data_IF_064473737211
#
_entry.id   IF_064473737211
#
_cell.length_a   1.000
_cell.length_b   1.000
_cell.length_c   1.000
_cell.angle_alpha   90.00
_cell.angle_beta   90.00
_cell.angle_gamma   90.00
#
_symmetry.space_group_name_H-M   'P 1'
#
loop_
_entity.id
_entity.type
_entity.pdbx_description
1 polymer ?
#
# COMPACT_ATOMS: atom_id res chain seq x y z
N UNK A 1 -25.10 38.83 35.27
CA UNK A 1 -25.08 38.22 33.96
C UNK A 1 -24.45 36.92 34.40
N UNK A 2 -24.99 35.93 34.51
CA UNK A 2 -24.92 34.37 34.91
C UNK A 2 -24.52 33.93 33.15
N UNK A 3 -23.34 33.71 33.69
CA UNK A 3 -22.85 32.79 32.00
C UNK A 3 -23.76 31.29 32.01
N UNK A 4 -24.81 31.15 30.76
CA UNK A 4 -25.10 30.34 30.63
C UNK A 4 -24.64 29.02 30.69
N UNK A 5 -25.00 27.85 31.53
CA UNK A 5 -24.21 26.47 31.78
C UNK A 5 -23.69 25.98 30.12
N UNK A 6 -25.23 26.00 29.62
CA UNK A 6 -25.06 25.40 28.10
C UNK A 6 -23.67 26.02 27.66
N UNK A 7 -23.68 27.28 27.44
CA UNK A 7 -22.42 28.24 26.99
C UNK A 7 -21.39 27.50 27.11
N UNK A 8 -20.54 26.95 28.49
CA UNK A 8 -19.71 26.67 28.66
C UNK A 8 -19.77 25.40 28.33
N UNK A 9 -19.77 24.34 28.52
CA UNK A 9 -20.23 23.26 27.99
C UNK A 9 -20.16 22.72 25.98
N UNK A 10 -20.65 23.77 25.80
CA UNK A 10 -20.75 24.37 24.03
C UNK A 10 -19.25 24.51 23.79
N UNK A 11 -18.15 25.71 24.34
CA UNK A 11 -17.43 25.92 24.59
C UNK A 11 -15.89 24.83 24.90
N UNK A 12 -16.34 24.06 26.01
CA UNK A 12 -15.55 22.90 26.13
C UNK A 12 -15.41 21.98 25.33
N UNK A 13 -16.66 21.60 24.25
CA UNK A 13 -16.91 20.50 23.22
C UNK A 13 -16.03 21.23 21.88
N UNK A 14 -16.14 22.50 22.02
CA UNK A 14 -15.62 23.28 20.63
C UNK A 14 -14.10 23.30 20.77
N UNK A 15 -13.51 23.26 21.96
CA UNK A 15 -11.94 23.18 22.17
C UNK A 15 -11.37 21.78 21.85
N UNK A 16 -12.47 20.75 22.14
CA UNK A 16 -11.92 19.46 21.91
C UNK A 16 -12.19 18.87 20.53
N UNK A 17 -12.76 19.47 20.10
CA UNK A 17 -13.16 19.74 18.24
C UNK A 17 -11.35 20.48 17.61
N UNK A 18 -11.48 21.49 18.16
CA UNK A 18 -10.16 22.83 17.70
C UNK A 18 -8.70 21.79 17.84
N UNK A 19 -8.33 21.09 19.54
CA UNK A 19 -7.78 20.38 19.11
C UNK A 19 -7.88 18.63 18.48
N UNK A 20 -8.27 18.14 18.32
CA UNK A 20 -8.72 17.62 17.13
C UNK A 20 -8.35 17.55 15.75
N UNK A 21 -8.62 18.67 15.69
CA UNK A 21 -8.28 18.92 13.98
C UNK A 21 -7.04 19.62 13.90
N UNK A 22 -6.41 20.28 15.17
CA UNK A 22 -4.84 20.97 15.30
C UNK A 22 -3.97 19.38 15.18
N UNK A 23 -4.03 18.57 15.73
CA UNK A 23 -4.02 17.16 15.73
C UNK A 23 -3.71 16.52 14.13
N UNK A 24 -5.14 16.26 13.88
CA UNK A 24 -5.27 16.26 12.19
C UNK A 24 -4.28 16.81 11.52
N UNK A 25 -4.48 18.51 11.65
CA UNK A 25 -3.60 19.24 10.39
C UNK A 25 -2.18 18.73 10.73
N UNK A 26 -1.88 18.62 12.21
CA UNK A 26 -0.06 18.62 12.43
C UNK A 26 0.27 16.86 11.70
N UNK A 27 -0.08 15.85 11.91
CA UNK A 27 -0.29 14.56 11.48
C UNK A 27 -0.19 14.54 10.20
N UNK A 28 -0.80 15.41 9.62
CA UNK A 28 -1.72 15.32 7.92
C UNK A 28 -0.70 16.40 7.15
N UNK A 29 0.00 17.31 7.98
CA UNK A 29 0.50 18.21 6.98
C UNK A 29 1.31 18.11 5.58
N UNK A 30 1.90 16.73 5.39
CA UNK A 30 2.57 16.43 4.22
C UNK A 30 1.69 15.84 3.33
N UNK A 31 0.60 15.54 3.46
CA UNK A 31 -0.32 15.28 2.53
C UNK A 31 -1.85 16.19 2.08
N UNK A 32 -1.71 16.68 3.06
CA UNK A 32 -2.97 17.79 3.08
C UNK A 32 -2.43 19.31 2.54
N UNK A 33 -2.44 19.57 1.19
CA UNK A 33 -2.60 20.84 -0.06
C UNK A 33 -4.08 21.32 -0.02
N UNK A 34 -4.17 22.27 0.78
CA UNK A 34 -5.74 23.01 0.43
C UNK A 34 -5.76 23.24 -0.80
N UNK A 35 -4.45 23.61 -1.94
CA UNK A 35 -5.06 24.42 -2.58
C UNK A 35 -4.52 23.39 -4.36
N UNK A 36 -4.46 22.08 -3.95
CA UNK A 36 -4.15 20.95 -4.49
C UNK A 36 -5.71 20.75 -5.31
N UNK A 37 -5.86 20.41 -6.49
CA UNK A 37 -6.81 20.00 -7.01
C UNK A 37 -7.08 18.35 -6.93
N UNK A 38 -8.42 18.00 -7.09
CA UNK A 38 -8.36 16.28 -6.49
C UNK A 38 -7.56 15.56 -7.42
N UNK A 39 -6.10 14.84 -6.36
CA UNK A 39 -5.23 14.03 -7.08
C UNK A 39 -5.72 13.00 -8.07
N UNK A 40 -6.41 12.60 -7.90
CA UNK A 40 -7.08 11.25 -8.70
C UNK A 40 -7.63 12.50 -10.11
N UNK A 41 -7.90 13.10 -10.45
CA UNK A 41 -7.51 14.17 -12.00
C UNK A 41 -6.27 14.47 -12.38
N UNK A 42 -4.85 13.57 -11.88
CA UNK A 42 -4.19 13.62 -12.43
C UNK A 42 -3.78 11.84 -12.76
N UNK A 43 -4.76 11.25 -12.48
CA UNK A 43 -4.41 9.82 -13.36
C UNK A 43 -4.88 9.97 -15.34
N UNK A 44 -4.31 9.38 -15.58
CA UNK A 44 -4.56 9.55 -17.29
C UNK A 44 -4.57 8.04 -17.32
N UNK A 45 -6.02 8.31 -18.40
CA UNK A 45 -6.33 6.79 -18.79
C UNK A 45 -5.03 5.86 -19.85
N UNK A 46 -5.22 4.76 -20.19
CA UNK A 46 -4.14 3.57 -20.58
C UNK A 46 -2.84 4.10 -20.46
N UNK A 47 -2.60 4.86 -19.28
CA UNK A 47 -1.22 4.63 -18.69
C UNK A 47 -0.96 3.90 -17.48
N UNK A 48 0.56 3.84 -17.18
CA UNK A 48 0.58 2.98 -16.03
C UNK A 48 0.98 4.49 -15.05
N UNK A 49 -0.01 4.37 -14.50
CA UNK A 49 0.03 5.75 -13.43
C UNK A 49 1.25 5.23 -11.85
N UNK A 50 1.68 5.72 -11.72
CA UNK A 50 2.53 5.54 -10.18
C UNK A 50 2.65 6.30 -9.54
N UNK A 51 1.85 6.00 -8.16
CA UNK A 51 2.08 7.02 -6.63
C UNK A 51 3.46 6.44 -6.57
N UNK A 52 4.01 7.78 -6.15
CA UNK A 52 5.01 7.51 -5.00
C UNK A 52 4.71 7.59 -3.49
N UNK A 53 4.55 6.87 -2.55
CA UNK A 53 4.30 7.14 -0.98
C UNK A 53 5.45 6.93 -0.43
N UNK A 54 7.10 7.06 -1.06
CA UNK A 54 8.21 6.89 -0.43
C UNK A 54 8.77 7.83 0.77
N UNK A 55 8.07 8.92 0.56
CA UNK A 55 8.45 10.59 1.35
C UNK A 55 7.39 10.47 2.96
N UNK A 56 6.26 9.19 2.54
CA UNK A 56 5.18 9.54 3.72
C UNK A 56 5.21 8.49 4.80
N UNK A 57 4.92 8.67 5.86
CA UNK A 57 4.86 7.94 7.23
C UNK A 57 3.62 6.89 6.35
N UNK A 58 4.25 5.36 6.97
CA UNK A 58 2.86 4.19 6.38
C UNK A 58 1.60 5.08 7.39
N UNK A 59 1.23 6.00 7.76
CA UNK A 59 0.28 6.23 8.15
C UNK A 59 -0.49 7.40 6.81
N UNK A 60 0.50 8.17 6.76
CA UNK A 60 -0.36 9.17 6.01
C UNK A 60 -0.21 8.39 4.38
N UNK A 61 0.74 7.95 4.39
CA UNK A 61 0.75 6.29 2.98
C UNK A 61 -0.91 6.08 2.93
N UNK A 62 -0.95 5.15 3.82
CA UNK A 62 -2.88 4.37 4.38
C UNK A 62 -3.85 5.31 3.70
N UNK A 63 -3.62 6.66 4.39
CA UNK A 63 -4.68 7.63 4.44
C UNK A 63 -4.71 7.82 2.87
N UNK A 64 -3.62 8.30 2.11
CA UNK A 64 -3.61 8.56 0.62
C UNK A 64 -4.10 7.70 -0.12
N UNK A 65 -3.65 6.40 0.16
CA UNK A 65 -4.54 5.15 -0.51
C UNK A 65 -5.74 5.07 -0.25
N UNK A 66 -6.15 4.89 0.59
CA UNK A 66 -7.42 4.62 1.13
C UNK A 66 -8.80 5.81 0.28
N UNK A 67 -8.23 7.04 0.05
CA UNK A 67 -8.70 8.01 -0.20
C UNK A 67 -8.48 7.59 -2.10
N UNK A 68 -7.73 7.22 -2.55
CA UNK A 68 -7.52 7.10 -3.84
C UNK A 68 -8.69 5.82 -4.14
N UNK A 69 -8.46 4.55 -3.54
CA UNK A 69 -9.31 3.29 -3.47
C UNK A 69 -11.21 4.07 -3.09
N UNK A 70 -11.16 4.92 -2.34
CA UNK A 70 -12.55 5.25 -2.52
C UNK A 70 -13.20 5.68 -3.64
N UNK A 71 -12.14 6.96 -4.19
CA UNK A 71 -12.71 7.66 -4.93
C UNK A 71 -12.87 7.15 -6.25
N UNK A 72 -11.87 5.94 -6.95
CA UNK A 72 -11.73 5.13 -7.84
C UNK A 72 -13.11 5.03 -7.82
N UNK A 73 -13.51 3.88 -6.99
CA UNK A 73 -14.62 3.18 -6.59
C UNK A 73 -15.89 3.80 -6.90
N UNK A 74 -15.92 5.01 -6.20
CA UNK A 74 -17.02 5.70 -6.37
C UNK A 74 -17.27 6.46 -8.20
N UNK A 75 -16.13 6.53 -8.69
CA UNK A 75 -16.02 7.58 -10.26
C UNK A 75 -16.66 5.97 -11.06
N UNK A 76 -16.20 4.66 -10.89
CA UNK A 76 -16.63 3.51 -11.47
C UNK A 76 -17.83 3.16 -11.10
N UNK A 77 -18.12 3.39 -10.27
CA UNK A 77 -19.98 3.19 -9.82
C UNK A 77 -20.47 4.09 -10.73
N UNK A 78 -20.28 5.25 -11.02
CA UNK A 78 -21.00 6.46 -11.28
C UNK A 78 -21.14 5.87 -12.44
N UNK A 79 -19.67 5.57 -13.67
CA UNK A 79 -19.71 5.38 -14.67
C UNK A 79 -20.09 4.28 -15.55
N UNK A 80 -20.79 2.89 -14.64
CA UNK A 80 -21.21 1.94 -14.81
C UNK A 80 -22.82 2.33 -14.61
N UNK A 81 -23.04 3.14 -13.91
CA UNK A 81 -24.67 3.80 -13.50
C UNK A 81 -25.08 4.42 -14.69
N UNK A 82 -23.95 5.34 -15.16
CA UNK A 82 -24.31 6.30 -16.46
C UNK A 82 -24.68 5.41 -17.20
N UNK A 83 -23.93 4.48 -17.89
CA UNK A 83 -24.05 3.50 -18.93
C UNK A 83 -24.91 2.89 -19.01
N UNK A 84 -25.59 2.64 -18.00
CA UNK A 84 -26.77 1.61 -17.73
C UNK A 84 -28.27 2.31 -17.00
N UNK A 85 -28.08 3.71 -17.88
CA UNK A 85 -29.53 4.50 -17.84
C UNK A 85 -29.94 4.46 -16.49
N UNK A 86 -29.64 4.07 -15.38
CA UNK A 86 -30.78 4.34 -14.18
C UNK A 86 -30.32 5.67 -13.06
N UNK A 87 -29.62 6.67 -13.83
CA UNK A 87 -29.60 8.18 -13.19
C UNK A 87 -29.51 8.95 -14.22
N UNK A 88 -30.53 10.07 -14.13
CA UNK A 88 -31.04 11.45 -14.91
C UNK A 88 -29.63 12.17 -14.47
N UNK A 89 -29.56 12.27 -13.31
CA UNK A 89 -28.51 13.07 -12.80
C UNK A 89 -27.06 12.99 -13.24
N UNK A 90 -26.12 14.03 -14.01
CA UNK A 90 -24.79 13.88 -14.59
C UNK A 90 -24.17 13.90 -13.97
N UNK A 91 -23.40 13.14 -13.11
CA UNK A 91 -22.40 12.39 -11.71
C UNK A 91 -21.15 12.71 -13.15
N UNK A 92 -20.25 13.51 -13.47
CA UNK A 92 -18.91 13.91 -14.11
C UNK A 92 -18.23 12.66 -13.18
N UNK A 93 -18.35 10.88 -14.11
CA UNK A 93 -17.58 10.38 -14.10
C UNK A 93 -16.17 10.78 -14.69
N UNK A 94 -14.96 10.47 -14.15
CA UNK A 94 -13.64 10.94 -14.98
C UNK A 94 -12.99 9.28 -15.83
N UNK A 95 -13.82 8.63 -15.19
CA UNK A 95 -12.78 7.17 -15.82
C UNK A 95 -14.07 6.35 -16.61
N UNK A 96 -14.05 6.37 -18.32
CA UNK A 96 -14.96 5.64 -19.32
C UNK A 96 -14.34 3.57 -19.13
N UNK A 97 -13.29 3.54 -18.92
CA UNK A 97 -12.68 2.43 -18.86
C UNK A 97 -12.13 1.75 -17.49
N UNK A 98 -11.71 0.26 -17.61
CA UNK A 98 -12.12 -0.41 -15.92
C UNK A 98 -10.72 0.12 -15.79
N UNK A 99 -10.26 0.36 -14.46
CA UNK A 99 -8.91 0.48 -13.98
C UNK A 99 -8.72 -0.63 -12.81
N UNK A 100 -7.14 -0.88 -13.46
CA UNK A 100 -6.57 -1.68 -12.04
C UNK A 100 -5.16 -1.61 -11.38
N UNK A 101 -5.58 -1.55 -9.93
CA UNK A 101 -4.82 -1.17 -9.03
C UNK A 101 -3.93 -2.33 -8.80
N UNK A 102 -2.41 -1.47 -8.38
CA UNK A 102 -1.75 -2.65 -7.21
C UNK A 102 -0.95 -1.79 -6.51
N UNK A 103 -1.15 -2.32 -5.66
CA UNK A 103 -0.60 -2.50 -3.64
C UNK A 103 0.72 -2.97 -3.95
N UNK A 104 1.43 -2.04 -4.16
CA UNK A 104 2.58 -3.02 -3.01
C UNK A 104 3.14 -2.84 -1.49
N UNK A 105 3.87 -3.54 -1.02
CA UNK A 105 3.50 -3.75 0.38
C UNK A 105 2.57 -4.13 1.20
N UNK A 106 1.44 -4.70 0.58
CA UNK A 106 0.24 -4.47 0.97
C UNK A 106 -0.07 -5.29 2.30
N UNK A 107 0.84 -5.86 3.00
CA UNK A 107 0.85 -6.01 4.50
C UNK A 107 1.12 -4.63 5.53
N UNK A 108 1.68 -3.41 5.03
CA UNK A 108 1.59 -2.32 5.58
C UNK A 108 0.25 -1.78 5.35
N UNK A 109 -0.42 -1.93 4.48
CA UNK A 109 -1.76 -1.24 4.14
C UNK A 109 -2.94 -1.89 4.34
N UNK A 110 -2.93 -3.50 4.09
CA UNK A 110 -3.71 -4.39 4.54
C UNK A 110 -3.88 -4.84 5.97
N UNK A 111 -3.46 -4.44 7.08
CA UNK A 111 -2.87 -5.60 8.05
C UNK A 111 -4.08 -6.51 8.37
N UNK A 112 -3.78 -7.72 9.07
CA UNK A 112 -4.70 -8.44 9.69
C UNK A 112 -5.00 -8.03 10.60
N UNK A 113 -4.22 -7.66 11.73
CA UNK A 113 -4.56 -7.43 13.44
C UNK A 113 -4.87 -5.86 13.42
N UNK A 114 -4.74 -4.83 12.39
CA UNK A 114 -4.78 -3.68 12.32
C UNK A 114 -5.59 -2.69 11.51
N UNK A 115 -6.84 -2.17 12.74
CA UNK A 115 -7.32 -1.34 11.91
C UNK A 115 -6.95 -0.42 10.58
N UNK A 116 -6.85 0.07 9.77
CA UNK A 116 -6.49 0.49 8.49
C UNK A 116 -7.55 1.15 7.37
N UNK A 117 -7.45 2.51 7.20
CA UNK A 117 -8.53 3.25 6.39
C UNK A 117 -8.31 1.93 4.86
N UNK A 118 -7.46 1.84 4.22
CA UNK A 118 -7.63 1.37 2.53
C UNK A 118 -7.53 0.20 2.73
N UNK A 119 -7.23 -1.03 4.14
CA UNK A 119 -7.72 -2.16 4.04
C UNK A 119 -9.59 -2.25 4.09
N UNK A 120 -10.12 -1.45 4.71
CA UNK A 120 -11.63 -1.06 4.42
C UNK A 120 -12.10 -1.07 2.88
N UNK A 121 -11.36 -0.42 2.50
CA UNK A 121 -11.75 -0.01 0.69
C UNK A 121 -10.80 -0.70 -0.09
N UNK A 122 -9.73 -1.69 0.23
CA UNK A 122 -9.40 -3.16 -0.68
C UNK A 122 -10.11 -3.63 -0.65
N UNK A 123 -10.59 -4.54 0.73
CA UNK A 123 -12.06 -5.53 1.08
C UNK A 123 -12.72 -5.22 0.35
N UNK A 124 -13.71 -4.15 0.43
CA UNK A 124 -14.76 -3.56 -0.48
C UNK A 124 -14.45 -3.80 -2.19
N UNK A 125 -13.27 -3.45 -2.22
CA UNK A 125 -13.32 -3.53 -4.38
C UNK A 125 -12.56 -4.84 -4.34
N UNK A 126 -12.27 -5.77 -3.46
CA UNK A 126 -12.35 -7.33 -3.56
C UNK A 126 -13.41 -8.16 -3.72
N UNK A 127 -14.51 -7.37 -3.09
CA UNK A 127 -15.67 -7.92 -3.03
C UNK A 127 -16.87 -7.35 -4.49
N UNK A 128 -16.85 -6.04 -4.87
CA UNK A 128 -17.67 -5.45 -5.46
C UNK A 128 -16.87 -4.77 -6.89
N UNK A 129 -15.62 -4.52 -6.86
CA UNK A 129 -14.86 -4.13 -7.69
C UNK A 129 -15.06 -4.83 -9.04
N UNK A 130 -15.15 -6.07 -9.15
CA UNK A 130 -15.57 -7.25 -10.80
C UNK A 130 -16.72 -6.09 -11.23
N UNK A 131 -17.81 -5.64 -10.44
CA UNK A 131 -18.88 -5.40 -10.92
C UNK A 131 -19.00 -4.17 -11.71
N UNK A 132 -17.69 -3.24 -11.05
CA UNK A 132 -17.60 -2.27 -11.77
C UNK A 132 -16.30 -1.66 -12.77
N UNK A 133 -15.86 -2.93 -12.88
CA UNK A 133 -14.28 -2.51 -13.76
C UNK A 133 -13.34 -1.67 -12.76
N UNK A 134 -13.07 -2.15 -11.61
CA UNK A 134 -12.33 -1.66 -10.73
C UNK A 134 -11.30 -3.40 -10.16
N UNK A 135 -10.19 -3.47 -10.59
CA UNK A 135 -9.60 -4.83 -10.22
C UNK A 135 -8.46 -4.44 -9.11
N UNK A 136 -8.10 -5.38 -8.24
CA UNK A 136 -7.76 -5.17 -7.19
C UNK A 136 -6.29 -5.89 -7.53
N UNK A 137 -4.96 -5.82 -7.41
CA UNK A 137 -3.68 -6.20 -7.41
C UNK A 137 -3.05 -6.13 -6.09
N UNK A 138 -2.72 -7.07 -5.04
CA UNK A 138 -1.74 -6.53 -4.13
C UNK A 138 -0.47 -7.87 -4.06
N UNK A 139 0.36 -7.34 -4.12
CA UNK A 139 1.68 -7.52 -3.81
C UNK A 139 2.76 -7.23 -2.30
N UNK A 140 2.84 -8.72 -1.68
CA UNK A 140 3.54 -8.74 -0.37
C UNK A 140 4.65 -10.59 -0.56
N UNK A 141 5.59 -9.96 0.42
CA UNK A 141 6.01 -10.93 0.80
C UNK A 141 6.01 -10.90 2.20
N UNK A 142 5.08 -10.48 2.90
CA UNK A 142 4.49 -11.40 4.09
C UNK A 142 2.93 -11.70 4.47
N UNK A 143 2.70 -12.53 3.30
CA UNK A 143 1.31 -12.55 2.93
C UNK A 143 0.42 -13.05 4.66
N UNK A 144 1.34 -13.59 5.48
CA UNK A 144 0.28 -13.81 6.93
C UNK A 144 0.14 -12.63 7.20
N UNK A 145 0.19 -11.49 7.23
CA UNK A 145 0.43 -10.43 7.73
C UNK A 145 -0.78 -9.66 7.55
N UNK A 146 -1.20 -9.95 5.93
CA UNK A 146 -2.42 -9.50 5.33
C UNK A 146 -3.90 -9.88 5.08
N UNK A 147 -4.73 -9.36 5.65
CA UNK A 147 -6.46 -9.45 5.91
C UNK A 147 -6.74 -10.64 5.23
N UNK A 148 -7.07 -11.50 5.83
CA UNK A 148 -7.70 -12.80 4.96
C UNK A 148 -8.52 -13.02 4.03
N UNK A 149 -9.71 -11.78 4.47
CA UNK A 149 -11.06 -11.63 3.79
C UNK A 149 -9.99 -11.02 2.67
N UNK A 150 -9.42 -10.02 2.57
CA UNK A 150 -8.91 -9.57 1.16
C UNK A 150 -8.53 -10.63 0.13
N UNK A 151 -7.19 -11.35 0.62
CA UNK A 151 -6.70 -12.70 0.51
C UNK A 151 -7.81 -13.73 -0.47
N UNK A 152 -8.11 -14.31 0.10
CA UNK A 152 -9.17 -15.16 -0.18
C UNK A 152 -10.10 -14.12 -1.15
N UNK A 153 -10.37 -13.15 -1.57
CA UNK A 153 -10.83 -12.93 -2.46
C UNK A 153 -10.29 -12.76 -3.88
N UNK A 154 -9.11 -13.03 -3.56
CA UNK A 154 -7.94 -12.76 -4.97
C UNK A 154 -8.45 -14.09 -5.96
N UNK A 155 -8.82 -13.61 -7.16
CA UNK A 155 -9.53 -14.57 -7.93
C UNK A 155 -8.24 -15.23 -8.63
N UNK A 156 -7.10 -14.66 -8.35
CA UNK A 156 -5.96 -15.39 -9.44
C UNK A 156 -4.23 -14.76 -8.01
N UNK A 157 -3.59 -15.93 -8.23
CA UNK A 157 -2.59 -15.87 -7.51
C UNK A 157 -0.88 -16.33 -8.04
N UNK A 158 0.12 -15.59 -8.12
CA UNK A 158 1.51 -15.61 -8.58
C UNK A 158 2.11 -15.91 -7.35
N UNK A 159 2.41 -16.99 -7.12
CA UNK A 159 3.20 -17.00 -5.78
C UNK A 159 4.83 -17.71 -6.18
N UNK A 160 5.43 -17.07 -5.30
CA UNK A 160 7.38 -17.15 -6.02
C UNK A 160 7.56 -17.71 -4.59
N UNK A 161 8.62 -17.87 -4.49
CA UNK A 161 9.52 -18.61 -3.30
C UNK A 161 8.74 -18.40 -2.05
N UNK A 162 8.78 -19.06 -1.21
CA UNK A 162 8.00 -18.93 0.49
C UNK A 162 8.36 -20.16 0.96
N UNK A 163 9.47 -19.63 2.09
CA UNK A 163 10.49 -20.51 2.91
C UNK A 163 9.22 -21.02 4.05
N UNK A 164 8.65 -19.72 4.71
CA UNK A 164 8.06 -20.01 6.12
C UNK A 164 6.73 -20.35 5.43
N UNK A 165 6.94 -21.54 7.42
CA UNK A 165 5.17 -22.53 7.06
C UNK A 165 3.82 -21.90 7.36
N UNK A 166 3.50 -20.54 7.97
CA UNK A 166 3.00 -19.67 8.26
C UNK A 166 2.41 -18.82 7.00
N UNK A 167 3.31 -18.70 6.13
CA UNK A 167 3.15 -17.50 5.11
C UNK A 167 2.83 -18.93 3.84
N UNK A 168 3.32 -20.07 3.91
CA UNK A 168 2.52 -21.04 3.05
C UNK A 168 1.13 -21.75 3.42
N UNK A 169 0.99 -21.65 5.03
CA UNK A 169 -0.50 -22.23 5.14
C UNK A 169 -1.28 -21.10 4.90
N UNK A 170 -1.32 -19.88 4.81
CA UNK A 170 -2.03 -18.59 4.31
C UNK A 170 -2.48 -18.97 2.94
N UNK A 171 -1.01 -19.10 2.15
CA UNK A 171 -1.79 -18.77 0.99
C UNK A 171 -2.50 -20.20 0.73
N UNK A 172 -2.30 -20.75 0.87
CA UNK A 172 -2.71 -22.47 0.80
C UNK A 172 -4.48 -22.38 1.60
N UNK A 173 -4.51 -21.78 2.95
CA UNK A 173 -6.47 -21.07 3.07
C UNK A 173 -6.88 -20.36 2.11
N UNK A 174 -6.25 -19.23 1.12
CA UNK A 174 -6.53 -18.33 0.33
C UNK A 174 -6.80 -18.74 -0.98
N UNK A 175 -6.16 -20.14 -1.30
CA UNK A 175 -6.13 -21.07 -2.54
C UNK A 175 -6.97 -22.18 -2.58
N UNK A 176 -8.41 -21.71 -3.35
CA UNK A 176 -9.66 -22.63 -2.96
C UNK A 176 -8.62 -23.99 -3.89
N UNK A 177 -7.64 -24.17 -4.66
CA UNK A 177 -7.55 -24.74 -6.08
C UNK A 177 -6.25 -25.27 -6.13
N UNK A 178 -5.34 -25.44 -4.84
CA UNK A 178 -3.87 -25.67 -4.56
C UNK A 178 -4.10 -26.57 -3.51
N UNK A 179 -3.46 -27.65 -3.96
CA UNK A 179 -3.02 -29.13 -2.93
C UNK A 179 -1.97 -28.82 -2.01
N UNK A 180 -1.85 -29.37 -0.69
CA UNK A 180 -0.87 -29.19 0.05
C UNK A 180 0.59 -29.28 -0.60
N UNK A 181 0.41 -30.50 -1.60
CA UNK A 181 1.58 -31.16 -1.79
C UNK A 181 2.18 -29.83 -2.84
N UNK A 182 1.69 -29.21 -3.33
CA UNK A 182 2.27 -28.39 -4.53
C UNK A 182 2.21 -26.80 -3.57
N UNK A 183 1.76 -26.61 -2.61
CA UNK A 183 2.38 -25.79 -1.52
C UNK A 183 3.87 -26.15 -1.61
N UNK A 184 4.02 -27.28 -0.97
CA UNK A 184 5.48 -27.53 -0.21
C UNK A 184 6.67 -27.72 -1.60
N UNK A 185 6.14 -27.28 -2.59
CA UNK A 185 7.12 -27.16 -3.62
C UNK A 185 7.49 -25.62 -4.04
N UNK A 186 6.91 -24.82 -3.17
CA UNK A 186 7.00 -23.17 -3.29
C UNK A 186 8.36 -23.27 -2.38
N UNK A 187 8.88 -23.73 -1.90
CA UNK A 187 9.91 -23.95 -0.82
C UNK A 187 11.45 -24.01 -1.95
N UNK A 188 11.00 -24.73 -2.88
CA UNK A 188 11.98 -25.29 -3.72
C UNK A 188 12.19 -24.20 -4.88
N UNK A 189 11.37 -23.49 -5.40
CA UNK A 189 11.54 -22.81 -6.67
C UNK A 189 12.67 -21.56 -6.67
N UNK A 190 13.22 -21.32 -7.62
CA UNK A 190 14.10 -20.43 -8.23
C UNK A 190 13.86 -19.13 -8.04
N UNK A 191 14.74 -18.02 -8.03
CA UNK A 191 14.64 -16.96 -8.29
C UNK A 191 14.03 -16.42 -9.67
N UNK A 192 12.82 -15.72 -9.68
CA UNK A 192 12.22 -15.83 -10.95
C UNK A 192 11.41 -16.84 -11.33
N UNK A 193 11.37 -18.03 -10.35
CA UNK A 193 10.13 -18.80 -11.06
C UNK A 193 9.37 -18.50 -10.06
N UNK A 194 7.66 -19.05 -10.45
CA UNK A 194 6.39 -18.42 -9.65
C UNK A 194 5.76 -19.60 -10.05
N UNK A 195 4.76 -19.93 -8.81
CA UNK A 195 3.59 -20.57 -9.48
C UNK A 195 2.41 -19.75 -9.46
N UNK A 196 1.65 -19.90 -10.51
CA UNK A 196 0.10 -19.19 -10.84
C UNK A 196 -0.90 -20.49 -10.58
N UNK A 197 -1.90 -19.88 -10.02
CA UNK A 197 -3.15 -20.45 -10.11
C UNK A 197 -4.12 -19.49 -10.16
N UNK A 198 -5.11 -20.02 -10.01
CA UNK A 198 -6.87 -19.12 -10.79
C UNK A 198 -7.38 -18.77 -11.68
N UNK A 199 -7.84 -17.96 -11.98
CA UNK A 199 -8.91 -17.28 -13.19
C UNK A 199 -8.00 -17.35 -14.62
N UNK A 200 -6.90 -16.87 -14.52
CA UNK A 200 -5.78 -16.76 -15.41
C UNK A 200 -5.08 -17.94 -15.63
N UNK A 201 -5.05 -18.98 -15.41
CA UNK A 201 -4.40 -20.11 -15.78
C UNK A 201 -5.78 -21.38 -15.48
N UNK A 202 -5.51 -22.19 -16.75
CA UNK A 202 -6.70 -23.59 -16.88
C UNK A 202 -6.41 -24.62 -15.85
N UNK A 203 -5.00 -24.95 -15.16
CA UNK A 203 -4.87 -25.97 -14.64
C UNK A 203 -3.24 -24.61 -13.98
N UNK A 204 -3.15 -25.06 -12.49
CA UNK A 204 -1.97 -24.48 -11.71
C UNK A 204 -0.15 -25.08 -12.72
N UNK A 205 0.14 -23.81 -12.35
CA UNK A 205 1.73 -24.04 -13.96
C UNK A 205 2.37 -23.24 -12.89
N UNK A 206 3.99 -24.52 -12.55
CA UNK A 206 4.87 -23.39 -12.48
C UNK A 206 5.84 -22.58 -13.72
N UNK A 207 5.67 -21.52 -13.75
CA UNK A 207 6.24 -20.50 -14.54
C UNK A 207 7.75 -19.89 -14.44
N UNK A 208 8.49 -19.65 -15.28
CA UNK A 208 9.78 -18.86 -15.54
C UNK A 208 9.25 -17.62 -15.36
N UNK A 209 9.28 -16.28 -15.14
CA UNK A 209 8.76 -14.81 -15.51
C UNK A 209 10.42 -14.16 -16.05
N UNK A 210 9.99 -14.02 -16.63
CA UNK A 210 10.58 -12.53 -17.69
C UNK A 210 11.69 -11.62 -17.12
N UNK A 211 12.43 -11.71 -17.02
CA UNK A 211 13.69 -10.42 -16.71
C UNK A 211 12.85 -9.18 -17.18
N UNK A 212 12.44 -8.34 -16.55
CA UNK A 212 12.39 -7.08 -16.78
C UNK A 212 13.73 -6.12 -17.02
N UNK A 213 14.33 -5.98 -18.11
CA UNK A 213 15.35 -5.42 -18.81
C UNK A 213 15.56 -3.39 -18.28
N UNK A 214 14.22 -3.53 -17.54
CA UNK A 214 13.82 -1.81 -17.61
C UNK A 214 15.01 -1.37 -16.08
N UNK A 215 15.00 0.43 -15.95
CA UNK A 215 15.73 0.34 -14.68
C UNK A 215 15.10 0.24 -13.49
N UNK A 216 15.49 -0.53 -12.59
CA UNK A 216 14.85 -0.86 -11.19
C UNK A 216 14.81 0.81 -10.42
N UNK A 217 14.03 1.07 -10.15
CA UNK A 217 13.96 1.97 -8.81
C UNK A 217 14.23 1.53 -7.03
N UNK A 218 14.78 1.82 -6.75
CA UNK A 218 15.09 1.67 -5.09
C UNK A 218 16.59 0.46 -5.18
N UNK A 219 17.59 0.74 -4.57
CA UNK A 219 18.87 -0.40 -4.36
C UNK A 219 18.98 -0.02 -2.99
N UNK A 220 18.79 -1.13 -2.17
CA UNK A 220 19.26 -0.94 -0.87
C UNK A 220 20.31 -0.39 -0.39
N UNK A 221 20.45 0.90 0.76
CA UNK A 221 21.52 1.38 1.27
C UNK A 221 22.61 0.69 1.15
N UNK A 222 23.79 0.97 1.03
CA UNK A 222 24.99 0.41 1.57
C UNK A 222 25.62 0.39 2.85
N UNK A 223 24.75 -0.32 3.49
CA UNK A 223 25.06 0.10 5.24
C UNK A 223 26.95 -0.18 5.49
N UNK A 224 26.78 -1.50 4.97
CA UNK A 224 28.08 -1.80 5.42
C UNK A 224 29.45 -0.92 4.64
N UNK A 225 29.39 -0.71 3.46
CA UNK A 225 30.07 0.50 2.68
C UNK A 225 29.95 2.26 3.62
N UNK A 226 28.87 2.41 4.43
CA UNK A 226 28.42 3.39 4.87
C UNK A 226 29.54 3.69 6.43
N UNK A 227 28.90 2.46 6.92
CA UNK A 227 29.59 2.22 8.19
C UNK A 227 31.38 2.52 8.06
N UNK A 228 31.73 1.47 7.00
CA UNK A 228 33.42 1.44 6.65
C UNK A 228 33.92 3.02 6.41
N UNK A 229 33.03 3.73 6.16
CA UNK A 229 33.37 5.19 5.81
C UNK A 229 33.40 5.50 6.94
N UNK A 230 32.61 5.69 8.19
CA UNK A 230 32.23 6.55 9.36
C UNK A 230 33.60 5.93 9.83
N UNK A 231 34.00 4.93 10.02
CA UNK A 231 35.08 4.24 10.85
C UNK A 231 36.17 4.89 10.34
N UNK A 232 36.50 5.22 9.19
CA UNK A 232 37.94 5.77 8.54
C UNK A 232 38.07 7.33 9.11
N UNK A 233 37.10 7.66 9.62
CA UNK A 233 36.80 9.18 9.65
C UNK A 233 36.99 9.22 10.86
N UNK A 234 36.40 8.20 12.41
CA UNK A 234 36.87 8.51 13.64
C UNK A 234 38.15 7.50 13.48
N UNK A 235 39.11 7.00 12.91
CA UNK A 235 40.25 6.77 13.22
C UNK A 235 41.45 7.74 12.33
N UNK A 236 40.92 8.70 11.64
CA UNK A 236 41.75 9.70 11.15
C UNK A 236 41.15 11.04 12.13
N UNK A 237 40.32 11.02 12.68
CA UNK A 237 40.02 11.76 13.97
C UNK A 237 41.09 11.73 15.47
N UNK A 238 40.75 10.22 15.36
CA UNK A 238 41.66 9.74 16.79
C UNK A 238 43.01 9.98 16.62
N UNK A 239 43.84 10.10 15.71
CA UNK A 239 44.90 10.41 14.40
C UNK A 239 45.45 11.45 15.14
N UNK A 240 44.33 12.45 14.59
CA UNK A 240 44.37 14.29 15.06
C UNK A 240 44.78 14.37 16.06
N UNK A 241 44.36 13.90 16.81
CA UNK A 241 43.92 14.66 18.31
C UNK A 241 45.27 14.03 19.21
N UNK A 242 45.45 12.74 18.87
CA UNK A 242 46.86 12.40 19.22
C UNK A 242 48.23 13.18 18.65
N UNK A 243 48.07 13.88 17.91
CA UNK A 243 49.39 14.54 16.80
C UNK A 243 49.13 15.88 18.19
N UNK A 244 48.03 16.69 18.63
CA UNK A 244 48.00 17.69 18.70
C UNK A 244 48.59 17.69 20.10
N UNK A 245 47.99 16.34 21.25
CA UNK A 245 48.58 16.30 22.69
C UNK A 245 50.06 16.21 22.64
N UNK A 246 50.54 15.90 21.99
CA UNK A 246 52.35 16.08 21.63
C UNK A 246 52.93 17.48 21.26
N UNK A 247 52.44 17.80 21.49
CA UNK A 247 52.98 19.75 21.05
C UNK A 247 52.39 20.72 21.95
N UNK A 248 53.18 20.07 23.43
CA UNK A 248 52.94 20.81 24.50
C UNK A 248 54.41 20.23 25.25
N UNK A 249 55.60 20.48 25.22
CA UNK A 249 56.48 20.44 26.39
C UNK A 249 57.07 21.80 26.10
#
# INVERSE_FOLDING_TARGET
>A
IGANPDRKEDRHSADRVQDKIDDARHRSSEILDPDMSNPVALIKEGRLNILNVSEFTDRQANVALAYYLQELLADRKAAVNAKGGKTKSKRNYRFNTPIFVIIEEAHVFIPKNEDAKAKYWAAKIAREGRKFGLGLCIVSQRPRDIEANVLSQMGSLAVMKIVQEDDQRQIASAAESISREFIGQLTSLNIGDAVLVGQWVNLPAIVHIDEMKGKKIGSDQDAVGEWAVAKKFEEVGAKSLKGLTKRDF
#
